data_IF_818684807874
#
_entry.id   IF_818684807874
#
_cell.length_a   1.000
_cell.length_b   1.000
_cell.length_c   1.000
_cell.angle_alpha   90.00
_cell.angle_beta   90.00
_cell.angle_gamma   90.00
#
_symmetry.space_group_name_H-M   'P 1'
#
loop_
_entity.id
_entity.type
_entity.pdbx_description
1 polymer ?
#
# COMPACT_ATOMS: atom_id res chain seq x y z
N UNK A 1 5.68 18.10 6.93
CA UNK A 1 5.51 16.85 6.44
C UNK A 1 4.68 17.47 5.19
N UNK A 2 5.03 16.80 3.75
CA UNK A 2 4.03 16.19 2.33
C UNK A 2 3.97 14.67 2.55
N UNK A 3 3.09 14.11 2.81
CA UNK A 3 2.16 13.50 2.60
C UNK A 3 1.11 12.76 1.40
N UNK A 4 2.45 11.93 0.94
CA UNK A 4 1.83 11.46 -0.18
C UNK A 4 0.81 9.61 -0.66
N UNK A 5 -0.38 9.87 -1.01
CA UNK A 5 -0.78 8.51 -1.11
C UNK A 5 -0.42 8.02 -2.34
N UNK A 6 -0.13 6.37 -2.13
CA UNK A 6 0.18 5.57 -3.55
C UNK A 6 -0.79 4.94 -3.73
N UNK A 7 -1.93 4.36 -4.35
CA UNK A 7 -2.97 3.00 -4.55
C UNK A 7 -2.89 2.69 -5.65
N UNK A 8 -3.84 1.88 -5.70
CA UNK A 8 -3.87 0.92 -7.02
C UNK A 8 -3.71 -0.70 -6.30
N UNK A 9 -4.56 -1.48 -7.56
CA UNK A 9 -4.54 -2.76 -7.33
C UNK A 9 -3.30 -3.69 -7.02
N UNK A 10 -3.83 -5.06 -6.40
CA UNK A 10 -2.26 -6.21 -6.64
C UNK A 10 -1.95 -6.25 -7.98
N UNK A 11 -0.54 -5.95 -8.07
CA UNK A 11 0.37 -6.86 -9.03
C UNK A 11 0.33 -5.37 -10.40
N UNK A 12 -0.52 -4.04 -9.63
CA UNK A 12 -0.34 -2.78 -10.66
C UNK A 12 1.55 -2.08 -10.90
N UNK A 13 2.14 -2.62 -9.81
CA UNK A 13 3.56 -2.34 -9.67
C UNK A 13 3.87 -1.08 -8.64
N UNK A 14 2.71 -0.71 -7.62
CA UNK A 14 3.07 0.67 -7.04
C UNK A 14 3.99 0.50 -6.11
N UNK A 15 4.62 -0.48 -5.34
CA UNK A 15 5.56 -0.87 -4.95
C UNK A 15 6.99 -0.24 -5.28
N UNK A 16 7.06 -1.08 -6.92
CA UNK A 16 8.08 -0.82 -8.03
C UNK A 16 8.03 0.84 -8.17
N UNK A 17 7.05 1.44 -8.48
CA UNK A 17 7.22 2.88 -8.38
C UNK A 17 7.79 3.68 -6.82
N UNK A 18 6.60 3.61 -5.54
CA UNK A 18 7.82 3.51 -4.82
C UNK A 18 9.17 3.68 -4.48
N UNK A 19 9.70 2.38 -4.59
CA UNK A 19 10.73 1.96 -4.84
C UNK A 19 12.33 2.64 -5.53
N UNK A 20 11.16 2.87 -7.05
CA UNK A 20 12.30 4.04 -8.02
C UNK A 20 11.73 5.56 -7.00
N UNK A 21 11.15 5.86 -6.61
CA UNK A 21 10.92 7.16 -5.75
C UNK A 21 12.16 7.27 -4.37
N UNK A 22 12.24 6.29 -3.60
CA UNK A 22 13.03 6.42 -2.56
C UNK A 22 14.39 6.16 -2.99
N UNK A 23 14.83 5.43 -4.32
CA UNK A 23 16.38 5.27 -4.34
C UNK A 23 17.05 6.27 -5.20
N UNK A 24 16.22 7.90 -5.49
CA UNK A 24 17.03 9.05 -5.33
C UNK A 24 16.69 9.77 -4.07
N UNK A 25 16.56 9.70 -2.70
CA UNK A 25 16.33 10.51 -1.95
C UNK A 25 16.90 9.49 -0.60
N UNK A 26 17.79 10.91 0.40
CA UNK A 26 18.19 10.36 1.67
C UNK A 26 16.85 9.62 2.45
N UNK A 27 17.00 8.36 3.25
CA UNK A 27 16.43 7.78 3.78
C UNK A 27 15.87 8.60 5.02
N UNK A 28 16.38 9.73 5.10
CA UNK A 28 16.18 10.71 6.73
C UNK A 28 14.97 11.37 5.94
N UNK A 29 15.12 11.67 4.54
CA UNK A 29 14.01 12.70 4.68
C UNK A 29 12.83 12.57 4.09
N UNK A 30 12.62 11.12 3.09
CA UNK A 30 11.74 10.66 2.53
C UNK A 30 11.64 9.53 3.70
N UNK A 31 9.69 9.33 3.73
CA UNK A 31 9.73 7.92 4.49
C UNK A 31 8.61 7.17 4.19
N UNK A 32 8.42 5.62 4.09
CA UNK A 32 7.39 5.10 3.42
C UNK A 32 6.86 4.39 4.71
N UNK A 33 5.37 4.30 4.45
CA UNK A 33 4.23 3.43 5.67
C UNK A 33 3.76 3.01 4.33
N UNK A 34 3.59 1.49 5.09
CA UNK A 34 2.91 0.49 4.47
C UNK A 34 1.79 0.42 4.99
N UNK A 35 0.26 0.69 4.29
CA UNK A 35 -0.95 0.32 4.50
C UNK A 35 -0.69 -1.57 5.28
N UNK A 36 -0.33 -2.71 4.32
CA UNK A 36 0.09 -3.67 4.84
C UNK A 36 0.48 -4.08 6.65
N UNK A 37 1.14 -3.08 7.13
CA UNK A 37 1.51 -2.91 8.61
C UNK A 37 0.41 -2.65 9.54
N UNK A 38 -0.20 -1.83 8.72
CA UNK A 38 -2.09 -2.00 9.55
C UNK A 38 -2.92 -3.22 9.28
N UNK A 39 -3.07 -3.99 9.10
CA UNK A 39 -3.99 -4.78 9.26
C UNK A 39 -4.57 -4.83 10.63
N UNK A 40 -5.87 -5.50 11.04
CA UNK A 40 -6.53 -5.55 11.89
C UNK A 40 -5.47 -6.64 12.93
N UNK A 41 -5.85 -6.78 14.39
CA UNK A 41 -4.82 -7.56 15.30
C UNK A 41 -6.17 -8.61 15.34
N UNK A 42 -6.11 -10.00 14.61
CA UNK A 42 -6.83 -11.31 14.82
C UNK A 42 -5.98 -12.15 16.33
N UNK A 43 -5.04 -11.74 16.82
CA UNK A 43 -4.66 -12.62 17.37
C UNK A 43 -5.98 -13.44 18.93
N UNK A 44 -6.98 -12.86 18.73
CA UNK A 44 -8.60 -13.71 18.69
C UNK A 44 -8.92 -14.87 18.39
N UNK A 45 -8.21 -14.75 17.29
CA UNK A 45 -8.26 -16.02 16.19
C UNK A 45 -7.61 -17.24 16.31
N UNK A 46 -7.88 -18.30 15.80
CA UNK A 46 -6.54 -19.42 15.60
C UNK A 46 -5.97 -19.30 13.74
N UNK A 47 -4.72 -19.69 13.88
CA UNK A 47 -3.97 -19.52 12.49
C UNK A 47 -5.02 -19.51 10.90
N UNK A 48 -5.62 -21.19 11.61
CA UNK A 48 -6.33 -21.74 10.36
C UNK A 48 -7.74 -20.36 10.31
N UNK A 49 -8.24 -19.58 11.26
CA UNK A 49 -9.16 -18.64 11.00
C UNK A 49 -8.97 -17.78 10.46
N UNK A 50 -7.73 -17.27 10.78
CA UNK A 50 -6.97 -15.87 10.06
C UNK A 50 -6.56 -16.23 8.61
N UNK A 51 -6.04 -17.03 8.02
CA UNK A 51 -5.85 -17.58 6.80
C UNK A 51 -7.16 -17.75 5.74
N UNK A 52 -7.95 -17.35 6.25
CA UNK A 52 -9.73 -17.03 5.56
C UNK A 52 -9.79 -16.06 5.79
N UNK A 53 -9.48 -15.27 6.33
CA UNK A 53 -9.59 -13.85 6.47
C UNK A 53 -9.43 -13.10 5.21
N UNK A 54 -10.03 -12.00 5.13
CA UNK A 54 -10.41 -11.59 3.31
C UNK A 54 -9.07 -10.05 3.69
N UNK A 55 -8.03 -9.86 3.48
CA UNK A 55 -7.52 -8.61 3.67
C UNK A 55 -7.96 -7.96 2.24
N UNK A 56 -8.55 -7.97 1.69
CA UNK A 56 -8.57 -7.33 0.52
C UNK A 56 -10.04 -6.29 0.46
N UNK A 57 -10.86 -6.50 1.87
CA UNK A 57 -11.75 -5.31 2.16
C UNK A 57 -11.07 -4.25 3.08
N UNK A 58 -11.72 -3.67 2.97
CA UNK A 58 -11.52 -2.11 3.74
C UNK A 58 -11.47 -2.52 5.53
N UNK A 59 -12.67 -3.38 5.77
CA UNK A 59 -12.42 -3.63 7.11
C UNK A 59 -11.40 -4.79 7.76
N UNK A 60 -10.56 -5.06 7.02
CA UNK A 60 -9.43 -5.86 7.44
C UNK A 60 -8.23 -4.57 7.83
N UNK A 61 -8.63 -3.02 7.34
CA UNK A 61 -7.86 -2.43 7.74
C UNK A 61 -7.79 -1.83 9.10
N UNK A 62 -7.17 -1.63 10.23
CA UNK A 62 -7.29 -0.34 11.00
C UNK A 62 -6.83 0.79 10.64
N UNK A 63 -7.57 1.48 10.05
CA UNK A 63 -7.55 3.08 9.40
C UNK A 63 -7.30 3.48 10.67
N UNK A 64 -8.34 3.56 12.02
CA UNK A 64 -8.22 4.50 12.69
C UNK A 64 -6.51 4.51 13.33
N UNK A 65 -5.93 3.63 13.61
CA UNK A 65 -4.00 3.47 13.96
C UNK A 65 -3.77 3.98 12.52
N UNK A 66 -3.95 4.19 11.97
CA UNK A 66 -3.05 4.47 10.51
C UNK A 66 -3.09 6.27 10.57
N UNK A 67 -4.64 6.79 10.88
CA UNK A 67 -5.08 8.29 10.93
C UNK A 67 -3.98 8.76 12.27
N UNK A 68 -3.86 8.10 13.23
CA UNK A 68 -3.33 8.72 14.61
C UNK A 68 -2.18 8.48 14.45
N UNK A 69 -1.47 7.57 13.59
CA UNK A 69 -0.20 7.61 13.49
C UNK A 69 0.68 8.75 12.41
N UNK A 70 -0.10 8.61 11.21
CA UNK A 70 0.05 9.71 10.68
C UNK A 70 -0.03 11.11 10.99
N UNK A 71 -0.92 11.63 11.82
CA UNK A 71 -1.52 12.85 12.89
C UNK A 71 -0.18 13.07 13.94
N UNK A 72 0.30 12.04 14.61
CA UNK A 72 1.44 12.18 15.18
C UNK A 72 3.15 12.23 14.51
N UNK A 73 2.91 11.70 13.25
CA UNK A 73 3.86 12.28 12.67
C UNK A 73 3.80 13.30 12.07
N UNK A 74 2.84 13.99 11.63
CA UNK A 74 2.83 15.55 11.26
C UNK A 74 3.31 16.62 12.01
N UNK A 75 2.49 16.30 13.53
CA UNK A 75 3.31 16.95 14.76
C UNK A 75 4.46 16.81 15.08
N UNK A 76 5.28 15.58 14.36
CA UNK A 76 6.82 15.83 14.74
C UNK A 76 7.32 14.95 15.96
N UNK A 77 6.01 13.65 16.17
CA UNK A 77 6.36 12.88 16.97
C UNK A 77 6.62 11.57 16.41
N UNK A 78 7.61 10.82 17.00
CA UNK A 78 8.05 9.59 16.70
C UNK A 78 6.63 8.29 16.73
N UNK A 79 6.55 7.62 15.80
CA UNK A 79 5.32 6.12 16.24
C UNK A 79 6.19 5.06 15.97
N UNK A 80 5.85 3.91 16.69
CA UNK A 80 5.63 2.70 16.51
C UNK A 80 4.75 1.80 15.66
N UNK A 81 5.69 1.87 14.55
CA UNK A 81 4.79 1.05 13.30
C UNK A 81 4.89 -0.24 13.59
N UNK A 82 3.75 -0.77 13.54
CA UNK A 82 3.10 -2.29 13.76
C UNK A 82 3.84 -2.95 12.34
N UNK A 83 4.93 -3.93 12.92
CA UNK A 83 5.21 -5.18 11.67
C UNK A 83 3.87 -6.33 11.48
N UNK A 84 3.94 -6.61 10.21
CA UNK A 84 2.87 -7.40 10.21
C UNK A 84 3.35 -8.99 9.33
N UNK A 85 3.40 -9.67 10.02
CA UNK A 85 3.69 -11.35 9.59
C UNK A 85 2.65 -12.11 8.63
N UNK A 86 3.10 -11.98 7.46
CA UNK A 86 2.26 -12.66 6.28
C UNK A 86 2.43 -14.21 6.59
N UNK A 87 2.82 -14.84 6.98
CA UNK A 87 3.34 -16.13 7.41
C UNK A 87 1.90 -16.67 8.74
N UNK A 88 2.35 -15.43 9.83
CA UNK A 88 1.47 -15.88 11.05
C UNK A 88 -0.44 -15.10 10.56
N UNK A 89 -0.18 -14.69 9.02
CA UNK A 89 -1.41 -13.78 9.02
C UNK A 89 -2.18 -12.59 9.93
N UNK A 90 -0.87 -12.01 10.78
CA UNK A 90 -1.34 -11.03 11.87
C UNK A 90 -0.24 -9.99 12.04
N UNK A 91 -0.67 -9.20 13.12
CA UNK A 91 0.42 -8.52 13.67
C UNK A 91 1.36 -9.14 14.43
N UNK A 92 2.37 -9.23 14.10
CA UNK A 92 3.53 -9.59 15.51
C UNK A 92 3.66 -8.95 16.81
N UNK A 93 4.27 -8.91 17.48
CA UNK A 93 4.34 -7.79 18.97
C UNK A 93 5.64 -6.87 18.59
N UNK A 94 6.46 -7.12 17.33
CA UNK A 94 7.57 -6.17 17.44
C UNK A 94 6.82 -4.69 16.58
N UNK A 95 7.39 -4.02 16.76
CA UNK A 95 7.54 -2.61 16.22
C UNK A 95 8.49 -1.71 15.38
N UNK A 96 8.42 -0.76 14.35
CA UNK A 96 9.71 -0.28 14.03
C UNK A 96 9.46 1.26 14.51
N UNK A 97 10.30 1.74 15.52
CA UNK A 97 10.21 3.16 15.52
C UNK A 97 10.30 4.33 13.76
N UNK A 98 9.36 4.93 13.95
CA UNK A 98 9.29 5.37 12.98
C UNK A 98 9.15 7.18 13.08
N UNK A 99 10.49 8.09 12.53
CA UNK A 99 10.34 9.49 12.64
C UNK A 99 9.72 10.03 11.55
N UNK A 100 9.20 11.38 12.18
CA UNK A 100 8.89 12.48 11.61
C UNK A 100 10.02 12.40 10.35
N UNK A 101 9.28 12.56 9.05
CA UNK A 101 10.49 13.38 7.99
C UNK A 101 9.59 14.17 7.22
N UNK A 102 10.24 14.89 6.57
CA UNK A 102 10.10 16.17 5.39
C UNK A 102 8.67 15.67 4.46
N UNK A 103 8.97 14.42 3.89
CA UNK A 103 8.20 13.72 3.13
C UNK A 103 7.83 12.49 3.63
N UNK A 104 6.24 11.72 3.58
CA UNK A 104 5.98 10.45 3.86
C UNK A 104 4.84 10.00 2.72
N UNK A 105 5.69 8.83 2.32
CA UNK A 105 5.04 8.24 1.18
C UNK A 105 4.59 6.89 1.96
N UNK A 106 2.38 7.08 1.15
CA UNK A 106 1.83 6.43 2.27
C UNK A 106 1.55 5.75 1.08
N UNK A 107 1.33 4.18 1.04
CA UNK A 107 1.50 2.50 0.09
C UNK A 107 0.34 2.20 0.93
N UNK A 108 -0.42 1.20 -0.54
CA UNK A 108 -1.58 0.53 0.10
C UNK A 108 -2.83 0.27 -1.66
N UNK A 109 -3.24 -0.84 -1.06
CA UNK A 109 -4.40 -1.25 -2.03
C UNK A 109 -5.49 -0.24 -1.75
N UNK A 110 -6.28 -0.38 -0.37
CA UNK A 110 -7.24 0.15 0.03
C UNK A 110 -7.08 1.78 0.82
N UNK A 111 -5.85 2.41 0.95
CA UNK A 111 -5.54 3.49 1.65
C UNK A 111 -6.52 4.84 0.90
N UNK A 112 -7.09 4.90 -0.21
CA UNK A 112 -8.18 5.57 -0.99
C UNK A 112 -9.39 5.59 -0.38
N UNK A 113 -9.79 4.01 0.14
CA UNK A 113 -11.03 3.60 0.06
C UNK A 113 -11.33 4.53 1.45
N UNK A 114 -10.80 5.12 2.59
CA UNK A 114 -10.68 5.56 3.92
C UNK A 114 -10.88 6.90 3.78
N UNK A 115 -12.09 7.84 3.61
CA UNK A 115 -12.45 9.38 4.12
C UNK A 115 -11.22 10.37 4.70
N UNK A 116 -10.98 9.61 5.55
CA UNK A 116 -10.26 10.72 6.92
C UNK A 116 -8.70 10.55 6.25
N UNK A 117 -8.37 9.46 6.01
CA UNK A 117 -6.95 9.09 5.18
C UNK A 117 -6.82 9.71 3.90
N UNK A 118 -7.69 9.80 3.08
CA UNK A 118 -7.68 10.99 1.92
C UNK A 118 -7.75 12.34 2.12
N UNK A 119 -7.97 12.94 3.35
CA UNK A 119 -8.15 14.26 3.56
C UNK A 119 -6.27 14.35 4.64
N UNK A 120 -5.88 13.68 4.87
CA UNK A 120 -4.52 13.49 4.86
C UNK A 120 -3.36 13.55 4.01
N UNK A 121 -3.90 13.07 2.86
CA UNK A 121 -2.92 13.13 1.59
C UNK A 121 -2.62 14.43 1.16
N UNK A 122 -1.71 15.18 0.89
CA UNK A 122 -1.45 16.40 0.19
C UNK A 122 -1.22 16.13 -1.91
N UNK A 123 -0.81 14.74 -1.94
CA UNK A 123 -1.55 14.42 -3.09
C UNK A 123 -1.82 12.93 -3.36
N UNK A 124 -2.15 12.32 -3.89
CA UNK A 124 -3.25 11.02 -4.34
C UNK A 124 -2.84 10.25 -5.77
N UNK A 125 -2.05 9.46 -5.41
CA UNK A 125 -1.44 8.46 -6.97
C UNK A 125 -2.36 7.14 -6.90
N UNK A 126 -2.67 7.25 -7.99
CA UNK A 126 -3.89 5.61 -8.11
C UNK A 126 -2.46 5.46 -9.30
N UNK A 127 -1.77 4.43 -9.32
CA UNK A 127 -0.75 3.34 -10.36
C UNK A 127 -2.04 2.28 -11.06
N UNK A 128 -2.18 2.39 -12.05
CA UNK A 128 -3.28 1.70 -13.17
C UNK A 128 -2.17 1.01 -14.06
N UNK A 129 -2.44 -0.08 -13.84
CA UNK A 129 -2.53 -1.34 -15.00
C UNK A 129 -3.50 -2.68 -15.21
N UNK A 130 -3.60 -3.23 -16.60
CA UNK A 130 -4.66 -3.89 -17.25
C UNK A 130 -5.07 -5.10 -16.10
N UNK A 131 -6.13 -5.51 -16.07
CA UNK A 131 -6.54 -6.91 -14.96
C UNK A 131 -5.09 -7.75 -15.44
N UNK A 132 -5.32 -8.39 -16.90
CA UNK A 132 -4.49 -9.01 -17.31
C UNK A 132 -2.68 -8.81 -16.64
N UNK A 133 -2.46 -7.73 -17.21
CA UNK A 133 -1.00 -7.17 -16.78
C UNK A 133 -0.98 -7.74 -15.37
N UNK A 134 -1.52 -7.31 -14.94
CA UNK A 134 -1.60 -7.30 -12.99
C UNK A 134 -1.67 -9.08 -12.80
N UNK A 135 -2.77 -9.91 -13.20
CA UNK A 135 -2.33 -11.03 -13.36
C UNK A 135 -1.32 -11.80 -13.40
N UNK A 136 -0.74 -11.63 -14.33
CA UNK A 136 0.38 -12.21 -15.13
C UNK A 136 1.58 -12.30 -14.00
N UNK A 137 1.32 -10.61 -13.28
CA UNK A 137 2.80 -10.28 -12.11
C UNK A 137 2.16 -11.15 -11.18
N UNK A 138 0.94 -10.89 -10.74
CA UNK A 138 0.73 -12.01 -9.55
C UNK A 138 0.65 -13.33 -9.72
N UNK A 139 0.50 -14.16 -10.26
CA UNK A 139 0.85 -15.50 -11.01
C UNK A 139 2.19 -16.28 -10.97
N UNK A 140 2.94 -15.52 -11.35
CA UNK A 140 4.85 -15.20 -11.54
C UNK A 140 5.47 -15.11 -10.22
N UNK A 141 4.94 -14.46 -9.44
CA UNK A 141 5.02 -13.99 -7.72
C UNK A 141 4.29 -14.68 -6.99
N UNK A 142 3.24 -15.18 -7.09
CA UNK A 142 2.67 -16.24 -6.06
C UNK A 142 3.34 -17.65 -6.21
N UNK A 143 3.55 -17.91 -7.98
CA UNK A 143 4.30 -19.28 -7.81
C UNK A 143 5.96 -19.52 -7.10
N UNK A 144 6.53 -18.14 -7.40
CA UNK A 144 8.02 -18.19 -7.77
C UNK A 144 8.07 -17.69 -6.05
N UNK A 145 7.85 -17.12 -5.40
CA UNK A 145 8.00 -16.42 -3.89
C UNK A 145 7.02 -17.05 -3.00
N UNK A 146 5.95 -17.37 -3.27
CA UNK A 146 4.97 -17.95 -2.11
C UNK A 146 4.96 -19.12 -2.10
N UNK A 147 5.03 -20.22 -3.10
CA UNK A 147 4.98 -21.28 -3.19
C UNK A 147 3.35 -21.95 -3.43
N UNK A 148 3.07 -21.09 -4.18
CA UNK A 148 1.61 -21.02 -4.80
C UNK A 148 1.12 -22.01 -5.71
N UNK A 149 0.62 -22.88 -6.15
CA UNK A 149 0.27 -23.52 -7.38
C UNK A 149 -0.67 -22.42 -8.26
N UNK A 150 -0.66 -22.92 -9.63
CA UNK A 150 -1.39 -22.01 -10.21
C UNK A 150 -2.80 -22.09 -10.63
N UNK A 151 -3.51 -23.04 -9.72
CA UNK A 151 -5.07 -23.32 -9.77
C UNK A 151 -5.32 -22.88 -8.28
N UNK A 152 -4.95 -23.14 -7.62
CA UNK A 152 -5.01 -21.80 -5.72
C UNK A 152 -4.81 -20.28 -6.24
N UNK A 153 -3.84 -20.19 -7.03
CA UNK A 153 -3.68 -18.58 -7.42
C UNK A 153 -5.17 -18.01 -7.97
N UNK A 154 -4.97 -18.87 -8.91
CA UNK A 154 -6.39 -18.85 -10.30
C UNK A 154 -7.92 -18.55 -9.47
N UNK A 155 -7.95 -19.80 -8.67
CA UNK A 155 -9.16 -19.78 -7.67
C UNK A 155 -9.23 -18.31 -6.67
N UNK A 156 -8.08 -18.47 -5.86
CA UNK A 156 -8.09 -17.01 -4.97
C UNK A 156 -8.42 -15.94 -5.90
N UNK A 157 -8.05 -15.94 -7.10
CA UNK A 157 -8.12 -14.42 -7.87
C UNK A 157 -9.54 -13.90 -8.13
N UNK A 158 -10.17 -15.26 -8.51
CA UNK A 158 -11.11 -15.30 -9.02
C UNK A 158 -12.53 -14.94 -8.09
N UNK A 159 -12.24 -15.75 -6.72
CA UNK A 159 -13.28 -15.67 -5.70
C UNK A 159 -13.25 -14.53 -4.58
N UNK A 160 -12.19 -13.68 -5.09
CA UNK A 160 -11.66 -13.33 -3.48
C UNK A 160 -11.26 -11.95 -4.40
N UNK A 161 -9.78 -11.73 -5.00
CA UNK A 161 -9.28 -10.68 -5.36
C UNK A 161 -9.97 -9.99 -6.12
N UNK A 162 -10.57 -10.89 -7.13
CA UNK A 162 -11.48 -9.86 -8.33
C UNK A 162 -12.53 -9.05 -8.09
N UNK A 163 -13.54 -10.01 -7.22
CA UNK A 163 -14.57 -8.90 -6.56
C UNK A 163 -14.02 -7.93 -5.67
N UNK A 164 -12.99 -8.07 -5.18
CA UNK A 164 -12.49 -6.96 -3.84
C UNK A 164 -11.90 -5.53 -4.63
N UNK A 165 -11.14 -6.11 -5.62
CA UNK A 165 -10.86 -4.65 -6.52
C UNK A 165 -11.73 -4.08 -7.04
N UNK A 166 -12.77 -4.51 -8.21
CA UNK A 166 -13.73 -4.62 -8.66
C UNK A 166 -14.77 -3.31 -7.88
N UNK A 167 -15.31 -3.75 -6.37
CA UNK A 167 -15.67 -3.47 -5.53
C UNK A 167 -15.32 -2.03 -5.11
N UNK A 168 -14.03 -2.27 -4.16
CA UNK A 168 -13.49 -1.56 -3.32
C UNK A 168 -12.06 -0.70 -3.85
N UNK A 169 -11.28 -1.18 -4.82
CA UNK A 169 -10.01 -0.70 -4.82
C UNK A 169 -10.22 -0.32 -6.23
N UNK A 170 -10.63 -0.29 -7.55
CA UNK A 170 -10.60 0.41 -8.65
C UNK A 170 -11.64 1.95 -8.53
N UNK A 171 -12.48 1.94 -7.70
CA UNK A 171 -13.46 2.94 -7.67
C UNK A 171 -12.66 3.80 -7.35
N UNK A 172 -11.70 3.65 -6.17
CA UNK A 172 -10.85 4.88 -5.72
C UNK A 172 -9.62 5.48 -6.67
N UNK A 173 -10.30 5.09 -7.91
CA UNK A 173 -9.06 5.77 -8.59
C UNK A 173 -9.80 7.31 -9.21
N UNK A 174 -11.13 7.44 -8.90
CA UNK A 174 -11.92 8.50 -8.89
C UNK A 174 -11.32 9.50 -7.83
N UNK A 175 -10.85 9.38 -6.75
CA UNK A 175 -10.31 10.27 -5.80
C UNK A 175 -8.78 10.46 -6.21
N UNK A 176 -8.19 9.75 -7.06
CA UNK A 176 -6.29 10.13 -7.85
C UNK A 176 -6.24 11.52 -7.93
N UNK A 177 -5.61 12.85 -7.24
CA UNK A 177 -5.17 13.60 -8.55
C UNK A 177 -4.07 13.35 -9.24
N UNK A 178 -3.95 12.23 -9.39
CA UNK A 178 -2.58 11.77 -10.87
C UNK A 178 -3.01 10.25 -10.50
N UNK A 179 -3.34 9.67 -11.90
CA UNK A 179 -3.03 8.05 -12.47
C UNK A 179 -1.90 7.68 -12.98
N UNK A 180 -0.97 6.81 -12.92
CA UNK A 180 0.28 6.13 -13.97
C UNK A 180 -0.20 5.70 -13.87
N UNK A 181 -0.03 5.47 -15.36
CA UNK A 181 0.08 3.79 -16.21
C UNK A 181 1.16 3.53 -16.28
N UNK A 182 0.83 1.76 -16.03
CA UNK A 182 2.16 0.92 -15.67
C UNK A 182 2.02 -0.01 -16.32
N UNK A 183 1.42 -0.48 -17.19
CA UNK A 183 1.52 -1.55 -18.70
C UNK A 183 2.67 -1.62 -18.78
N UNK A 184 3.60 -0.74 -18.77
CA UNK A 184 4.92 -0.22 -19.54
C UNK A 184 5.45 0.88 -18.28
N UNK A 185 6.99 0.71 -18.46
CA UNK A 185 7.86 0.97 -17.01
C UNK A 185 7.32 2.77 -17.86
N UNK A 186 7.43 3.58 -16.81
CA UNK A 186 6.95 4.66 -16.91
C UNK A 186 7.77 6.14 -16.38
N UNK A 187 9.05 6.03 -16.21
CA UNK A 187 9.78 6.94 -15.76
C UNK A 187 9.42 8.63 -15.63
N UNK A 188 8.92 8.80 -16.72
CA UNK A 188 8.43 10.16 -17.06
C UNK A 188 7.77 10.34 -15.86
N UNK A 189 6.37 9.66 -15.58
CA UNK A 189 5.56 9.97 -14.27
C UNK A 189 6.39 10.39 -13.17
N UNK A 190 7.13 9.36 -12.99
CA UNK A 190 8.19 8.68 -11.61
C UNK A 190 8.72 9.93 -11.65
N UNK A 191 8.91 10.98 -12.11
CA UNK A 191 10.45 12.07 -12.65
C UNK A 191 9.07 13.58 -12.33
N UNK A 192 8.10 13.37 -12.59
CA UNK A 192 7.50 14.35 -12.06
C UNK A 192 7.39 14.32 -10.27
N UNK A 193 6.79 13.10 -10.17
CA UNK A 193 6.77 13.23 -8.59
C UNK A 193 8.21 13.15 -7.68
N UNK A 194 9.15 12.57 -8.37
CA UNK A 194 10.78 13.50 -7.55
C UNK A 194 10.71 14.92 -7.52
N UNK A 195 10.29 15.63 -8.91
CA UNK A 195 10.43 17.02 -8.93
C UNK A 195 9.75 17.86 -7.63
N UNK A 196 8.60 17.06 -7.35
CA UNK A 196 7.75 17.70 -6.51
C UNK A 196 8.15 16.83 -5.09
N UNK A 197 8.66 16.23 -4.93
CA UNK A 197 9.19 15.99 -3.96
C UNK A 197 10.81 16.63 -3.45
N UNK A 198 11.64 16.76 -4.38
CA UNK A 198 12.65 17.60 -4.42
C UNK A 198 12.04 19.17 -4.03
N UNK A 199 11.70 20.20 -4.02
CA UNK A 199 11.00 21.08 -3.88
C UNK A 199 10.54 21.04 -2.75
N UNK A 200 9.93 19.97 -2.41
CA UNK A 200 9.46 20.02 -1.20
C UNK A 200 10.68 20.18 -0.05
N UNK A 201 11.69 19.44 -0.40
CA UNK A 201 13.43 19.26 0.35
C UNK A 201 14.40 20.31 0.45
N UNK A 202 14.03 21.06 -0.50
CA UNK A 202 15.25 21.89 -0.65
C UNK A 202 14.79 23.41 0.09
#
# INVERSE_FOLDING_TARGET
MLIIGIAGGTGCGKTTVVNQIMNEFPKEEVGVISQDSYYNDLSHLTIEERKKTNFDHPSAIDFDLLVEHLELLKSGQSIEQPVYSFIECNRTKETVATQPRKVVLVEGILILTNPKIREMFDIKIYVHADSDERLIRRLKRDTAERGWSLDETLDCYQNTLKPMHDQFIEPTKEYADIIIPNNKYNTVAIDIVRTIINDKLS
#
